data_IF_729426930650
#
_entry.id   IF_729426930650
#
_cell.length_a   1.000
_cell.length_b   1.000
_cell.length_c   1.000
_cell.angle_alpha   90.00
_cell.angle_beta   90.00
_cell.angle_gamma   90.00
#
_symmetry.space_group_name_H-M   'P 1'
#
loop_
_entity.id
_entity.type
_entity.pdbx_description
1 polymer ?
#
# COMPACT_ATOMS: atom_id res chain seq x y z
N UNK A 1 16.94 15.67 -9.73
CA UNK A 1 15.95 14.77 -9.70
C UNK A 1 15.03 14.45 -8.81
N UNK A 2 13.66 14.38 -9.00
CA UNK A 2 12.42 14.91 -8.11
C UNK A 2 11.95 13.53 -7.32
N UNK A 3 11.23 13.07 -6.24
CA UNK A 3 10.47 12.20 -5.48
C UNK A 3 9.49 12.45 -5.70
N UNK A 4 8.14 12.29 -5.70
CA UNK A 4 6.86 12.53 -5.43
C UNK A 4 6.51 11.68 -4.05
N UNK A 5 6.03 12.16 -2.90
CA UNK A 5 5.42 11.54 -2.11
C UNK A 5 3.80 11.88 -1.54
N UNK A 6 3.09 10.93 -1.84
CA UNK A 6 1.74 11.19 -1.70
C UNK A 6 1.37 10.57 -0.60
N UNK A 7 0.81 10.99 0.22
CA UNK A 7 -0.14 10.33 1.11
C UNK A 7 -1.71 10.09 0.78
N UNK A 8 -1.54 8.54 1.28
CA UNK A 8 -2.89 7.58 0.82
C UNK A 8 -3.74 7.55 1.93
N UNK A 9 -3.05 6.85 2.98
CA UNK A 9 -3.75 6.71 4.33
C UNK A 9 -3.25 7.32 5.39
N UNK A 10 -3.69 7.67 6.40
CA UNK A 10 -3.50 8.57 7.18
C UNK A 10 -4.31 8.51 8.15
N UNK A 11 -4.28 9.10 9.35
CA UNK A 11 -4.95 8.75 11.16
C UNK A 11 -5.84 10.05 10.72
N UNK A 12 -5.20 10.83 10.24
CA UNK A 12 -6.11 12.31 9.76
C UNK A 12 -6.46 12.40 8.32
N UNK A 13 -7.36 12.78 7.82
CA UNK A 13 -7.90 12.96 6.53
C UNK A 13 -7.75 14.78 6.33
N UNK A 14 -7.35 15.04 5.00
CA UNK A 14 -7.54 16.32 5.00
C UNK A 14 -8.51 17.18 4.74
N UNK A 15 -9.17 18.11 5.80
CA UNK A 15 -10.27 18.54 5.69
C UNK A 15 -11.07 18.83 4.59
N UNK A 16 -11.92 18.81 4.08
CA UNK A 16 -12.79 19.54 2.82
C UNK A 16 -12.52 18.61 2.12
N UNK A 17 -11.97 17.02 2.07
CA UNK A 17 -11.73 16.61 0.72
C UNK A 17 -12.65 15.26 1.29
N UNK A 18 -12.74 14.14 0.16
CA UNK A 18 -13.70 13.05 0.32
C UNK A 18 -12.57 11.55 0.93
N UNK A 19 -11.51 11.71 1.31
CA UNK A 19 -10.34 10.86 2.21
C UNK A 19 -10.78 10.64 3.11
N UNK A 20 -10.85 9.79 3.51
CA UNK A 20 -10.89 9.19 4.52
C UNK A 20 -9.76 8.50 5.68
N UNK A 21 -9.61 8.94 7.27
CA UNK A 21 -9.03 8.89 8.13
C UNK A 21 -8.98 7.71 8.76
N UNK A 22 -8.03 6.58 9.16
CA UNK A 22 -8.38 5.54 9.74
C UNK A 22 -6.93 5.40 10.48
N UNK A 23 -6.83 3.97 11.30
CA UNK A 23 -5.51 3.66 11.85
C UNK A 23 -4.58 3.05 10.74
N UNK A 24 -3.26 3.35 10.79
CA UNK A 24 -2.11 2.98 9.99
C UNK A 24 -2.08 4.33 9.21
N UNK A 25 -0.94 4.10 7.69
CA UNK A 25 -0.24 5.22 7.50
C UNK A 25 -0.07 4.25 5.72
N UNK A 26 -0.33 5.12 4.79
CA UNK A 26 -0.15 4.39 3.53
C UNK A 26 0.56 5.55 2.74
N UNK A 27 1.95 5.27 2.47
CA UNK A 27 2.58 6.55 1.35
C UNK A 27 3.08 5.92 -0.04
N UNK A 28 2.94 6.96 -0.98
CA UNK A 28 2.77 6.34 -2.49
C UNK A 28 3.89 7.32 -2.72
N UNK A 29 5.55 6.64 -2.73
CA UNK A 29 6.56 7.13 -3.35
C UNK A 29 6.55 6.97 -5.35
N UNK A 30 6.78 8.30 -5.52
CA UNK A 30 6.79 7.95 -7.13
C UNK A 30 8.34 8.63 -7.23
N UNK A 31 9.25 7.84 -8.13
CA UNK A 31 10.58 8.55 -8.96
C UNK A 31 10.85 7.85 -10.13
N UNK A 32 11.27 8.28 -11.20
CA UNK A 32 12.24 7.64 -12.12
C UNK A 32 10.65 6.86 -13.20
N UNK A 33 9.76 6.84 -12.64
CA UNK A 33 8.64 6.46 -13.44
C UNK A 33 8.12 4.80 -12.31
N UNK A 34 8.46 4.72 -11.55
CA UNK A 34 8.46 3.82 -10.69
C UNK A 34 7.36 4.47 -9.48
N UNK A 35 6.28 3.83 -9.01
CA UNK A 35 5.40 3.87 -7.82
C UNK A 35 5.74 2.53 -6.82
N UNK A 36 6.04 3.54 -6.07
CA UNK A 36 6.28 2.38 -4.28
C UNK A 36 5.16 2.43 -3.24
N UNK A 37 4.27 1.82 -3.33
CA UNK A 37 3.33 1.82 -2.20
C UNK A 37 4.26 1.69 -0.79
N UNK A 38 4.80 2.39 0.30
CA UNK A 38 4.76 2.11 1.68
C UNK A 38 3.65 1.80 2.44
N UNK A 39 3.65 0.82 3.21
CA UNK A 39 2.26 0.78 4.30
C UNK A 39 1.29 0.20 3.37
N UNK A 40 0.12 0.01 4.41
CA UNK A 40 -1.04 0.21 3.74
C UNK A 40 -2.35 0.70 4.24
N UNK A 41 -1.89 0.95 5.75
CA UNK A 41 -3.23 1.22 6.35
C UNK A 41 -3.88 -0.33 7.11
N UNK A 42 -4.74 0.05 7.67
CA UNK A 42 -5.33 -1.06 8.21
C UNK A 42 -6.71 -1.55 7.64
N UNK A 43 -7.81 -0.85 7.25
CA UNK A 43 -8.82 -1.10 6.58
C UNK A 43 -8.95 -1.04 4.58
N UNK A 44 -8.38 -2.10 4.22
CA UNK A 44 -9.25 -2.22 2.50
C UNK A 44 -9.57 -1.11 1.94
N UNK A 45 -11.11 -1.35 2.52
CA UNK A 45 -12.27 -0.11 2.03
C UNK A 45 -11.86 1.04 2.35
N UNK A 46 -10.75 1.93 3.17
CA UNK A 46 -10.38 3.02 2.90
C UNK A 46 -9.04 3.44 2.67
N UNK A 47 -8.11 2.72 2.10
CA UNK A 47 -7.29 2.37 1.13
C UNK A 47 -7.66 2.30 -0.13
N UNK A 48 -8.53 1.69 -0.94
CA UNK A 48 -9.16 1.66 -2.05
C UNK A 48 -9.88 2.82 -1.93
N UNK A 49 -10.81 3.21 -1.33
CA UNK A 49 -11.40 4.92 -1.18
C UNK A 49 -10.72 5.54 -2.02
N UNK A 50 -9.12 6.15 -0.80
CA UNK A 50 -8.51 6.78 -0.81
C UNK A 50 -8.00 6.75 -1.96
N UNK A 51 -7.76 5.45 -3.08
CA UNK A 51 -6.77 5.49 -3.96
C UNK A 51 -7.74 5.94 -4.96
N UNK A 52 -8.61 5.57 -5.53
CA UNK A 52 -9.54 6.16 -6.12
C UNK A 52 -10.29 7.35 -6.45
N UNK A 53 -10.37 8.37 -5.09
CA UNK A 53 -10.39 9.37 -4.69
C UNK A 53 -8.77 10.55 -5.36
N UNK A 54 -7.99 9.63 -5.33
CA UNK A 54 -6.79 10.20 -5.75
C UNK A 54 -6.18 10.18 -7.11
N UNK A 55 -7.26 9.23 -7.73
CA UNK A 55 -7.08 8.44 -9.39
C UNK A 55 -5.52 7.53 -9.54
N UNK A 56 -5.26 7.18 -8.41
CA UNK A 56 -3.96 6.28 -8.88
C UNK A 56 -4.90 4.68 -9.04
N UNK A 57 -4.36 4.37 -9.96
CA UNK A 57 -4.78 2.63 -10.51
C UNK A 57 -4.08 2.01 -9.39
N UNK A 58 -5.59 0.93 -9.19
CA UNK A 58 -4.42 -0.10 -8.51
C UNK A 58 -2.98 -0.97 -9.43
N UNK A 59 -3.42 -1.16 -11.08
CA UNK A 59 -2.24 -1.65 -11.33
C UNK A 59 -1.02 -0.75 -11.39
N UNK A 60 -0.77 0.72 -11.02
CA UNK A 60 0.06 1.00 -11.26
C UNK A 60 1.28 1.18 -9.96
N UNK A 61 0.97 0.54 -9.09
CA UNK A 61 1.74 0.25 -8.44
C UNK A 61 2.84 -0.80 -8.61
N UNK A 62 3.94 -0.32 -8.62
CA UNK A 62 5.19 -1.23 -9.02
C UNK A 62 5.57 -2.34 -7.93
N UNK A 63 5.66 -1.98 -6.89
CA UNK A 63 6.34 -2.53 -5.33
C UNK A 63 5.45 -2.19 -4.05
N UNK A 64 4.99 -3.19 -3.55
CA UNK A 64 4.53 -2.40 -2.11
C UNK A 64 6.05 -3.02 -1.38
N UNK A 65 6.26 -2.27 0.49
CA UNK A 65 6.64 -1.98 0.97
C UNK A 65 5.76 -2.11 2.33
N UNK A 66 6.17 -3.33 3.38
CA UNK A 66 6.08 -3.02 4.47
C UNK A 66 6.90 -3.31 5.53
N UNK A 67 6.68 -1.87 6.19
CA UNK A 67 7.95 -2.08 6.98
C UNK A 67 7.61 -3.19 8.11
N UNK A 68 6.96 -3.51 8.99
CA UNK A 68 6.69 -4.49 9.86
C UNK A 68 4.99 -5.27 9.87
N UNK A 69 5.32 -6.66 10.63
CA UNK A 69 4.44 -7.28 10.70
C UNK A 69 3.14 -6.85 11.79
N UNK A 70 2.26 -5.66 11.47
CA UNK A 70 1.48 -4.80 12.15
C UNK A 70 0.31 -4.89 11.42
N UNK A 71 -1.09 -5.22 11.71
CA UNK A 71 -1.91 -5.22 11.32
C UNK A 71 -2.41 -3.41 10.73
N UNK A 72 -1.46 -2.46 11.48
CA UNK A 72 -1.79 -1.08 10.70
C UNK A 72 -1.04 -0.60 9.74
N UNK A 73 0.26 -1.00 9.53
CA UNK A 73 0.66 -1.65 8.72
C UNK A 73 0.55 -2.24 7.17
N UNK A 74 -0.02 -3.16 7.04
CA UNK A 74 -0.30 -4.56 5.91
C UNK A 74 -1.79 -5.00 6.07
N UNK A 75 -2.80 -4.47 6.76
CA UNK A 75 -4.16 -4.94 7.00
C UNK A 75 -5.10 -4.42 5.32
N UNK A 76 -4.61 -3.87 4.80
CA UNK A 76 -4.85 -3.45 3.22
C UNK A 76 -4.66 -3.66 2.59
N UNK A 77 -3.72 -4.69 2.07
CA UNK A 77 -2.85 -5.38 1.45
C UNK A 77 -3.58 -6.05 0.96
N UNK A 78 -4.47 -6.75 1.28
CA UNK A 78 -5.86 -8.18 0.92
C UNK A 78 -6.42 -7.15 -0.84
N UNK A 79 -6.87 -6.10 0.08
CA UNK A 79 -8.06 -5.42 -0.79
C UNK A 79 -7.22 -5.15 -2.11
N UNK A 80 -5.88 -4.22 -1.83
CA UNK A 80 -5.26 -3.99 -2.82
C UNK A 80 -5.29 -5.14 -4.00
N UNK A 81 -4.53 -6.10 -3.44
CA UNK A 81 -4.28 -7.77 -4.31
C UNK A 81 -5.02 -7.94 -5.23
N UNK A 82 -6.78 -7.84 -3.98
CA UNK A 82 -7.91 -8.52 -4.83
C UNK A 82 -8.47 -7.35 -5.89
N UNK A 83 -8.13 -5.95 -6.11
CA UNK A 83 -8.59 -5.17 -7.21
C UNK A 83 -7.37 -5.06 -8.58
N UNK A 84 -6.35 -5.45 -7.86
CA UNK A 84 -5.39 -6.02 -9.08
C UNK A 84 -5.47 -6.90 -10.15
N UNK A 85 -5.22 -6.82 -11.24
CA UNK A 85 -5.31 -7.77 -12.54
C UNK A 85 -3.62 -8.47 -12.53
N UNK A 86 -2.68 -7.25 -12.03
CA UNK A 86 -1.22 -8.58 -12.10
C UNK A 86 -0.22 -8.33 -10.66
N UNK A 87 -0.04 -9.22 -11.15
CA UNK A 87 0.87 -9.54 -9.60
C UNK A 87 1.21 -8.75 -9.11
N UNK A 88 2.18 -8.38 -8.20
CA UNK A 88 2.96 -6.86 -6.87
C UNK A 88 3.76 -7.52 -6.45
N UNK A 89 4.91 -7.37 -6.69
CA UNK A 89 6.14 -7.35 -5.50
C UNK A 89 5.82 -7.03 -4.32
N UNK A 90 5.75 -7.80 -3.26
CA UNK A 90 5.86 -7.06 -1.79
C UNK A 90 7.29 -7.32 -1.29
N UNK A 91 7.69 -6.63 -0.47
CA UNK A 91 8.72 -6.91 0.36
C UNK A 91 8.30 -6.47 1.61
N UNK A 92 8.74 -7.11 2.53
CA UNK A 92 7.84 -7.39 3.77
C UNK A 92 8.65 -8.46 4.79
N UNK A 93 8.28 -8.19 6.44
CA UNK A 93 8.66 -8.94 7.15
C UNK A 93 8.39 -10.30 6.79
N UNK A 94 10.15 -11.39 7.17
CA UNK A 94 9.33 -12.53 7.44
C UNK A 94 9.15 -13.11 8.14
N UNK A 95 7.67 -14.04 7.35
CA UNK A 95 6.72 -14.69 8.08
C UNK A 95 5.33 -14.03 8.00
N UNK A 96 5.49 -12.68 7.08
CA UNK A 96 4.32 -11.84 7.00
C UNK A 96 2.81 -12.61 6.91
N UNK A 97 3.21 -13.42 6.03
CA UNK A 97 2.47 -14.94 5.10
C UNK A 97 2.49 -15.94 5.19
N UNK A 98 3.29 -16.29 6.02
CA UNK A 98 3.54 -17.74 6.04
C UNK A 98 4.07 -18.54 4.58
N UNK A 99 4.96 -17.66 3.98
CA UNK A 99 5.03 -18.14 2.75
C UNK A 99 3.79 -18.39 1.62
N UNK A 100 3.00 -17.87 2.16
CA UNK A 100 1.62 -17.39 0.74
C UNK A 100 1.86 -17.05 -0.32
N UNK A 101 1.06 -17.41 -1.51
CA UNK A 101 1.51 -16.61 -2.17
C UNK A 101 0.54 -16.25 -3.53
N UNK A 102 -0.45 -15.10 -3.22
CA UNK A 102 -1.64 -14.99 -3.63
C UNK A 102 -1.15 -14.36 -5.37
N UNK A 103 -1.65 -13.08 -5.41
CA UNK A 103 -1.75 -12.56 -6.76
C UNK A 103 -0.35 -12.01 -7.02
N UNK A 104 0.40 -12.30 -6.21
CA UNK A 104 1.72 -11.04 -5.31
C UNK A 104 3.15 -12.39 -5.28
N UNK A 105 4.19 -11.80 -5.51
CA UNK A 105 5.22 -12.61 -5.35
C UNK A 105 5.87 -11.34 -3.86
N UNK A 106 5.75 -12.30 -2.27
CA UNK A 106 6.11 -12.22 -1.46
C UNK A 106 7.67 -12.13 -1.15
N UNK A 107 8.73 -10.85 -1.05
CA UNK A 107 10.25 -11.07 -0.72
C UNK A 107 10.48 -10.92 0.69
N UNK A 108 10.56 -11.80 1.40
CA UNK A 108 10.97 -11.70 2.85
C UNK A 108 12.40 -10.71 2.80
N UNK A 109 12.14 -9.77 4.26
CA UNK A 109 13.14 -8.96 4.38
C UNK A 109 14.26 -9.94 5.06
N UNK A 110 15.57 -9.43 4.54
CA UNK A 110 16.62 -10.41 6.08
C UNK A 110 17.29 -9.25 5.98
N UNK A 111 17.55 -9.32 7.54
CA UNK A 111 18.57 -8.30 8.54
C UNK A 111 19.94 -9.35 8.40
#
# INVERSE_FOLDING_TARGET
MTATITCVYDEGAKPATSLIGAKGTSLLVEKDGKRILFNTGLRDRYLTHNMEHLEIPYDSIDVAVISQSNPNDSGALNGLLKNRERPLDVYCPQGLYGGRSFLSRTVGLTE
#
